data_IF_199496934603
#
_entry.id   IF_199496934603
#
_cell.length_a   1.000
_cell.length_b   1.000
_cell.length_c   1.000
_cell.angle_alpha   90.00
_cell.angle_beta   90.00
_cell.angle_gamma   90.00
#
_symmetry.space_group_name_H-M   'P 1'
#
loop_
_entity.id
_entity.type
_entity.pdbx_description
1 polymer ?
#
# COMPACT_ATOMS: atom_id res chain seq x y z
N UNK A 1 -5.52 -0.51 1.07
CA UNK A 1 -4.63 -1.62 -0.14
C UNK A 1 -3.69 -2.59 1.00
N UNK A 2 -3.60 -3.61 0.32
CA UNK A 2 -1.89 -4.82 0.85
C UNK A 2 -1.29 -5.33 0.00
N UNK A 3 -0.63 -5.10 0.34
CA UNK A 3 0.76 -5.90 -0.14
C UNK A 3 0.83 -7.49 0.56
N UNK A 4 0.83 -8.12 -0.14
CA UNK A 4 0.96 -9.71 -0.36
C UNK A 4 1.77 -9.90 0.04
N UNK A 5 2.70 -10.45 1.20
CA UNK A 5 4.05 -10.89 1.43
C UNK A 5 4.41 -12.26 1.14
N UNK A 6 5.58 -12.98 0.66
CA UNK A 6 6.35 -14.03 0.42
C UNK A 6 6.82 -14.76 2.14
N UNK A 7 7.43 -13.15 2.73
CA UNK A 7 8.23 -13.12 4.06
C UNK A 7 7.52 -11.78 4.88
N UNK A 8 7.16 -12.39 5.92
CA UNK A 8 6.91 -11.05 6.78
C UNK A 8 7.81 -10.20 6.98
N UNK A 9 7.69 -8.62 6.35
CA UNK A 9 8.61 -7.57 6.29
C UNK A 9 7.87 -6.70 7.34
N UNK A 10 8.58 -5.97 8.13
CA UNK A 10 8.68 -5.04 9.08
C UNK A 10 9.05 -3.54 8.47
N UNK A 11 8.42 -3.19 7.82
CA UNK A 11 9.21 -1.82 6.99
C UNK A 11 9.23 -0.47 7.96
N UNK A 12 10.67 -0.41 7.70
CA UNK A 12 11.36 0.95 9.22
C UNK A 12 10.80 2.00 8.49
N UNK A 13 10.62 3.13 9.64
CA UNK A 13 10.71 4.46 9.38
C UNK A 13 11.39 4.84 7.60
N UNK A 14 13.08 4.57 7.89
CA UNK A 14 13.62 4.91 6.64
C UNK A 14 13.03 4.45 5.61
N UNK A 15 12.60 3.03 4.96
CA UNK A 15 12.57 2.59 4.19
C UNK A 15 10.88 3.42 3.86
N UNK A 16 9.85 3.28 4.54
CA UNK A 16 8.69 4.17 4.44
C UNK A 16 8.88 5.87 3.83
N UNK A 17 9.90 6.10 4.64
CA UNK A 17 10.11 7.96 4.59
C UNK A 17 10.74 7.71 2.41
N UNK A 18 11.86 6.33 2.37
CA UNK A 18 12.12 6.77 0.60
C UNK A 18 10.81 6.13 -0.40
N UNK A 19 9.99 5.48 0.33
CA UNK A 19 8.97 5.14 -0.43
C UNK A 19 7.98 6.24 -0.22
N UNK A 20 7.72 7.24 0.52
CA UNK A 20 6.81 8.36 0.66
C UNK A 20 7.66 9.34 -0.27
N UNK A 21 8.58 9.51 -0.06
CA UNK A 21 10.03 10.51 -1.13
C UNK A 21 9.74 10.15 -2.45
N UNK A 22 9.98 9.01 -2.94
CA UNK A 22 9.71 8.41 -4.30
C UNK A 22 7.75 9.04 -4.55
N UNK A 23 6.93 8.74 -4.19
CA UNK A 23 5.95 8.41 -4.55
C UNK A 23 5.20 10.02 -4.55
N UNK A 24 5.67 11.33 -3.70
CA UNK A 24 5.23 12.46 -4.12
C UNK A 24 6.58 13.50 -4.71
N UNK A 25 7.53 12.80 -4.77
CA UNK A 25 9.07 14.05 -5.00
C UNK A 25 9.17 14.97 -4.28
N UNK A 26 8.78 14.82 -3.06
CA UNK A 26 8.94 16.52 -1.44
C UNK A 26 9.56 14.97 -0.83
N UNK A 27 10.29 15.70 0.02
CA UNK A 27 11.33 14.92 1.33
C UNK A 27 9.82 15.30 2.53
N UNK A 28 10.34 13.92 3.15
CA UNK A 28 9.96 14.04 4.54
C UNK A 28 10.55 14.11 5.91
N UNK A 29 10.53 14.69 7.04
CA UNK A 29 11.06 14.80 8.17
C UNK A 29 10.75 13.63 8.86
N UNK A 30 12.06 13.56 9.46
CA UNK A 30 11.92 12.63 10.65
C UNK A 30 10.67 12.61 11.92
N UNK A 31 10.22 14.15 12.42
CA UNK A 31 9.30 14.53 13.17
C UNK A 31 7.82 15.29 12.99
N UNK A 32 7.57 15.14 13.94
CA UNK A 32 5.83 16.05 13.43
C UNK A 32 5.79 16.83 13.67
N UNK A 33 6.55 17.93 13.77
CA UNK A 33 6.53 19.54 12.77
C UNK A 33 6.38 19.81 11.96
N UNK A 34 6.36 18.39 10.59
CA UNK A 34 6.75 18.86 9.35
C UNK A 34 4.81 18.44 9.18
N UNK A 35 4.88 19.25 7.53
CA UNK A 35 3.59 18.72 6.64
C UNK A 35 3.80 17.53 6.24
N UNK A 36 4.97 16.61 6.20
CA UNK A 36 5.08 16.06 5.51
C UNK A 36 6.37 14.43 6.61
N UNK A 37 5.83 13.69 7.56
CA UNK A 37 6.67 12.79 7.97
C UNK A 37 6.02 11.57 8.04
N UNK A 38 6.90 10.79 8.92
CA UNK A 38 7.44 9.45 9.26
C UNK A 38 7.05 8.87 10.58
N UNK A 39 6.08 8.28 11.31
CA UNK A 39 5.98 8.76 12.44
C UNK A 39 5.87 7.19 12.95
N UNK A 40 7.08 5.71 13.57
CA UNK A 40 6.75 4.92 13.89
C UNK A 40 6.72 4.25 15.78
N UNK A 41 5.97 4.01 16.09
CA UNK A 41 6.00 3.71 17.52
C UNK A 41 5.46 2.48 17.62
N UNK A 42 6.14 1.21 18.30
CA UNK A 42 5.70 0.13 18.82
C UNK A 42 5.11 -0.32 17.26
N UNK A 43 4.50 -0.91 17.35
CA UNK A 43 3.40 -1.19 16.03
C UNK A 43 2.55 -0.36 15.16
N UNK A 44 2.87 0.63 16.03
CA UNK A 44 1.95 2.12 15.09
C UNK A 44 3.03 2.62 14.52
N UNK A 45 2.73 2.68 13.06
CA UNK A 45 3.24 3.69 11.85
C UNK A 45 2.36 4.18 10.84
N UNK A 46 2.07 5.94 11.00
CA UNK A 46 1.62 6.90 10.48
C UNK A 46 2.90 7.51 9.53
N UNK A 47 2.24 7.89 8.18
CA UNK A 47 2.52 8.55 7.90
C UNK A 47 1.86 9.95 7.37
N UNK A 48 2.31 11.10 7.19
CA UNK A 48 1.62 12.40 6.96
C UNK A 48 2.30 12.92 5.95
N UNK A 49 1.14 13.13 5.10
CA UNK A 49 1.47 13.71 3.40
C UNK A 49 0.26 14.53 3.43
N UNK A 50 0.63 16.11 4.03
CA UNK A 50 0.44 17.60 4.08
C UNK A 50 -1.01 16.80 4.50
N UNK A 51 -2.65 17.67 3.60
CA UNK A 51 -3.69 16.77 4.34
C UNK A 51 -3.67 15.47 5.21
N UNK A 52 -3.13 14.22 4.28
CA UNK A 52 -3.16 13.07 4.15
C UNK A 52 -2.21 12.29 5.56
N UNK A 53 -3.22 11.06 5.99
CA UNK A 53 -3.00 10.62 7.16
C UNK A 53 -3.02 9.53 6.77
N UNK A 54 -1.53 8.53 6.25
CA UNK A 54 -2.00 6.76 6.22
C UNK A 54 -1.32 5.89 7.51
N UNK A 55 -2.26 5.08 8.04
CA UNK A 55 -1.17 4.07 9.01
C UNK A 55 -1.03 2.48 8.16
N UNK A 56 -0.14 2.32 8.39
CA UNK A 56 0.92 0.97 7.78
C UNK A 56 0.68 0.40 8.71
N UNK A 57 0.41 -1.07 8.73
CA UNK A 57 0.37 -2.28 9.62
C UNK A 57 0.84 -3.50 8.96
N UNK A 58 1.64 -4.38 10.00
CA UNK A 58 1.95 -5.29 9.31
C UNK A 58 1.57 -6.42 9.82
N UNK A 59 1.39 -7.74 9.47
CA UNK A 59 1.42 -9.37 10.02
C UNK A 59 2.32 -10.55 9.39
N UNK A 60 2.83 -11.11 10.63
CA UNK A 60 3.37 -12.34 10.06
C UNK A 60 2.72 -13.33 9.89
N UNK A 61 0.92 -13.33 9.31
CA UNK A 61 -0.01 -14.11 9.05
C UNK A 61 -0.10 -13.54 7.33
N UNK A 62 -0.38 -14.29 6.64
CA UNK A 62 -1.69 -14.42 5.71
C UNK A 62 -2.62 -13.32 5.86
N UNK A 63 -2.84 -12.59 4.51
CA UNK A 63 -4.20 -11.33 4.89
C UNK A 63 -5.42 -12.31 4.61
N UNK A 64 -5.10 -12.94 3.70
CA UNK A 64 -6.62 -14.14 3.66
C UNK A 64 -5.98 -15.44 3.66
N UNK A 65 -6.48 -15.96 4.59
CA UNK A 65 -6.49 -17.79 4.70
C UNK A 65 -7.17 -18.25 3.44
N UNK A 66 -6.39 -19.08 2.72
CA UNK A 66 -6.95 -19.71 1.53
C UNK A 66 -6.62 -20.96 1.75
N UNK A 67 -7.80 -22.07 2.73
CA UNK A 67 -7.63 -23.31 2.61
C UNK A 67 -8.01 -24.10 1.35
N UNK A 68 -6.64 -24.67 1.26
CA UNK A 68 -6.49 -25.58 -0.01
C UNK A 68 -6.77 -24.37 -1.39
N UNK A 69 -7.70 -25.53 -2.05
CA UNK A 69 -7.82 -24.77 -3.87
C UNK A 69 -8.71 -23.46 -3.75
N UNK A 70 -9.09 -23.08 -2.75
CA UNK A 70 -10.55 -22.04 -2.64
C UNK A 70 -10.45 -20.70 -2.69
N UNK A 71 -9.20 -20.09 -3.65
CA UNK A 71 -9.40 -18.92 -4.67
C UNK A 71 -9.80 -18.73 -5.71
N UNK A 72 -11.00 -19.83 -5.76
CA UNK A 72 -11.71 -19.53 -7.41
C UNK A 72 -12.26 -18.52 -7.77
N UNK A 73 -12.91 -17.78 -6.56
CA UNK A 73 -13.18 -16.28 -6.84
C UNK A 73 -12.52 -15.24 -7.50
N UNK A 74 -11.23 -15.93 -7.58
CA UNK A 74 -10.00 -15.14 -8.41
C UNK A 74 -10.36 -15.49 -9.80
N UNK A 75 -10.01 -14.79 -11.08
CA UNK A 75 -10.76 -15.48 -12.25
C UNK A 75 -9.05 -15.74 -13.04
N UNK A 76 -8.13 -14.97 -12.78
CA UNK A 76 -7.01 -15.22 -12.84
C UNK A 76 -5.91 -16.49 -12.36
N UNK A 77 -5.56 -17.22 -13.37
CA UNK A 77 -4.71 -17.90 -12.39
C UNK A 77 -3.34 -17.31 -11.68
N UNK A 78 -2.69 -16.20 -12.23
CA UNK A 78 -2.02 -15.29 -11.72
C UNK A 78 -2.10 -14.63 -10.40
N UNK A 79 -3.36 -14.22 -10.51
CA UNK A 79 -4.16 -13.85 -9.47
C UNK A 79 -4.36 -14.87 -8.33
N UNK A 80 -4.73 -16.10 -8.38
CA UNK A 80 -4.38 -16.79 -7.60
C UNK A 80 -3.50 -17.20 -6.92
N UNK A 81 -1.95 -17.64 -7.75
CA UNK A 81 -0.69 -17.98 -7.66
C UNK A 81 -0.19 -17.11 -6.04
N UNK A 82 -0.67 -15.45 -6.63
CA UNK A 82 -0.01 -14.45 -5.84
C UNK A 82 -0.71 -14.55 -4.49
N UNK A 83 -1.93 -14.75 -4.68
CA UNK A 83 -2.97 -15.11 -3.32
C UNK A 83 -2.35 -16.28 -2.50
N UNK A 84 -1.88 -17.71 -3.19
CA UNK A 84 -1.60 -18.74 -2.83
C UNK A 84 -0.08 -18.68 -2.13
N UNK A 85 0.75 -17.72 -2.73
CA UNK A 85 2.37 -17.59 -2.48
C UNK A 85 2.66 -16.86 -1.15
N UNK A 86 1.65 -16.04 0.02
CA UNK A 86 1.55 -14.95 0.59
C UNK A 86 1.72 -15.88 1.97
N UNK A 87 2.26 -15.50 2.27
CA UNK A 87 2.30 -15.73 4.17
C UNK A 87 2.30 -15.00 4.91
N UNK A 88 2.42 -13.66 4.89
CA UNK A 88 2.71 -12.18 5.59
C UNK A 88 1.71 -11.40 4.68
N UNK A 89 2.01 -9.97 5.46
CA UNK A 89 1.23 -9.12 4.55
C UNK A 89 1.41 -7.53 5.41
N UNK A 90 1.44 -6.37 4.65
CA UNK A 90 1.33 -5.33 5.64
C UNK A 90 0.12 -4.50 4.42
N UNK A 91 -0.69 -3.29 5.61
CA UNK A 91 -1.93 -3.12 5.19
C UNK A 91 -1.45 -1.61 5.00
N UNK A 92 -1.65 -0.83 3.76
CA UNK A 92 -2.00 0.84 4.21
C UNK A 92 -3.49 0.99 4.37
N UNK A 93 -3.94 1.80 4.84
CA UNK A 93 -4.86 2.33 5.51
C UNK A 93 -4.98 4.04 5.46
N UNK A 94 -6.24 4.84 4.31
CA UNK A 94 -6.08 5.81 4.82
C UNK A 94 -7.21 6.53 6.04
N UNK A 95 -6.45 6.93 7.11
CA UNK A 95 -7.42 7.43 8.20
C UNK A 95 -7.84 8.78 7.98
N UNK A 96 -8.22 9.47 7.00
CA UNK A 96 -8.71 10.66 6.93
C UNK A 96 -9.98 10.51 6.41
N UNK A 97 -11.34 11.18 7.03
CA UNK A 97 -12.16 11.35 6.23
C UNK A 97 -13.14 9.68 5.33
N UNK A 98 -14.12 10.52 5.02
CA UNK A 98 -14.93 9.40 3.86
C UNK A 98 -14.74 9.16 2.78
N UNK A 99 -13.96 10.54 2.13
CA UNK A 99 -13.81 10.37 0.39
C UNK A 99 -12.38 9.28 0.19
N UNK A 100 -13.39 8.33 -0.77
CA UNK A 100 -12.92 6.76 -0.41
C UNK A 100 -12.47 6.80 -1.66
N UNK A 101 -12.31 7.55 -2.81
CA UNK A 101 -11.45 7.42 -4.03
C UNK A 101 -10.63 8.41 -3.94
N UNK A 102 -10.51 9.19 -3.31
CA UNK A 102 -9.21 9.50 -2.69
C UNK A 102 -7.95 9.31 -1.76
N UNK A 103 -8.61 8.27 -0.62
CA UNK A 103 -8.18 7.72 0.13
C UNK A 103 -7.36 6.26 -0.96
N UNK A 104 -8.07 5.74 -1.62
CA UNK A 104 -7.57 4.78 -2.54
C UNK A 104 -6.10 5.64 -3.21
N UNK A 105 -6.61 6.45 -3.79
CA UNK A 105 -5.84 6.94 -4.56
C UNK A 105 -4.48 7.26 -3.81
N UNK A 106 -4.70 8.12 -2.81
CA UNK A 106 -3.25 8.46 -2.41
C UNK A 106 -2.38 7.18 -1.64
N UNK A 107 -2.96 5.98 -1.02
CA UNK A 107 -3.19 4.54 -0.84
C UNK A 107 -2.19 4.00 -1.92
N UNK A 108 -2.49 3.88 -2.90
CA UNK A 108 -2.13 3.49 -4.50
C UNK A 108 -0.39 4.06 -5.18
N UNK A 109 -0.54 5.65 -4.57
CA UNK A 109 0.55 6.14 -4.42
C UNK A 109 1.54 5.64 -3.71
N UNK A 110 1.55 5.52 -2.45
CA UNK A 110 2.47 4.91 -1.49
C UNK A 110 2.93 3.47 -1.68
N UNK A 111 1.80 2.76 -2.28
CA UNK A 111 2.11 1.14 -2.83
C UNK A 111 2.69 0.96 -3.40
N UNK A 112 2.65 1.92 -4.98
CA UNK A 112 3.24 2.19 -5.99
C UNK A 112 5.28 1.70 -5.21
N UNK A 113 5.41 2.39 -4.96
CA UNK A 113 6.99 3.20 -4.48
C UNK A 113 7.71 1.81 -3.45
N UNK A 114 6.83 0.74 -2.38
CA UNK A 114 6.32 -0.33 -1.37
C UNK A 114 6.95 -1.31 -2.02
N UNK A 115 6.26 -2.04 -3.24
CA UNK A 115 6.83 -3.06 -4.03
C UNK A 115 8.08 -3.38 -3.95
N UNK A 116 8.33 -4.53 -3.63
CA UNK A 116 9.53 -5.19 -4.07
C UNK A 116 9.56 -6.68 -4.25
N UNK A 117 10.74 -7.24 -4.54
CA UNK A 117 10.85 -9.25 -5.18
C UNK A 117 10.21 -9.65 -4.04
N UNK A 118 9.59 -9.23 -2.72
CA UNK A 118 8.85 -10.06 -1.17
C UNK A 118 7.71 -9.99 -1.27
N UNK A 119 7.10 -8.89 -2.32
CA UNK A 119 5.85 -8.76 -2.73
C UNK A 119 5.50 -9.89 -3.86
N UNK A 120 4.15 -10.68 -3.59
CA UNK A 120 3.53 -11.84 -4.62
C UNK A 120 2.82 -11.25 -5.60
N UNK A 121 2.01 -10.02 -4.97
CA UNK A 121 0.75 -8.91 -5.61
C UNK A 121 0.31 -7.99 -3.80
N UNK A 122 -0.37 -7.00 -5.15
CA UNK A 122 -1.57 -6.41 -3.88
C UNK A 122 -3.21 -6.50 -4.02
N UNK A 123 -3.39 -6.65 -2.49
CA UNK A 123 -4.87 -7.07 -2.71
C UNK A 123 -5.70 -5.37 -2.63
N UNK A 124 -6.55 -5.45 -3.52
CA UNK A 124 -7.74 -3.90 -3.08
C UNK A 124 -8.95 -5.06 -2.48
N UNK A 125 -9.29 -4.72 -1.55
CA UNK A 125 -10.05 -4.78 -0.51
C UNK A 125 -11.80 -4.83 -1.05
N UNK A 126 -12.07 -3.41 -1.80
CA UNK A 126 -12.65 -2.68 -2.21
C UNK A 126 -13.19 -3.82 -3.32
N UNK A 127 -12.74 -3.65 -4.17
CA UNK A 127 -12.99 -4.92 -5.51
C UNK A 127 -12.63 -6.29 -5.57
N UNK A 128 -12.39 -6.37 -4.36
CA UNK A 128 -12.16 -8.02 -4.24
C UNK A 128 -11.55 -8.31 -4.84
N UNK A 129 -10.11 -7.75 -5.37
CA UNK A 129 -9.24 -8.16 -6.41
C UNK A 129 -8.12 -8.02 -6.20
N UNK A 130 -6.69 -8.78 -7.40
CA UNK A 130 -5.46 -8.56 -6.74
C UNK A 130 -4.90 -8.84 -7.83
N UNK A 131 -4.02 -7.74 -7.75
CA UNK A 131 -2.86 -7.18 -8.64
C UNK A 131 -2.02 -7.93 -8.92
N UNK A 132 -1.18 -9.47 -9.08
CA UNK A 132 0.05 -9.95 -9.38
C UNK A 132 1.00 -9.01 -9.20
N UNK A 133 2.19 -9.00 -8.84
CA UNK A 133 3.71 -8.42 -8.95
C UNK A 133 4.09 -9.44 -10.61
N UNK A 134 3.31 -8.38 -11.20
CA UNK A 134 3.93 -8.64 -13.03
C UNK A 134 4.58 -7.44 -13.28
N UNK A 135 5.01 -7.27 -14.18
CA UNK A 135 4.97 -5.89 -15.40
C UNK A 135 3.62 -4.96 -15.48
N UNK A 136 3.02 -5.48 -15.27
CA UNK A 136 1.51 -4.67 -15.26
C UNK A 136 1.16 -4.22 -13.67
N UNK A 137 1.66 -4.50 -12.62
CA UNK A 137 1.69 -3.95 -11.27
C UNK A 137 1.79 -2.34 -11.33
N UNK A 138 3.07 -2.25 -11.29
CA UNK A 138 3.33 -0.60 -10.98
C UNK A 138 2.10 0.44 -12.31
N UNK A 139 2.29 -0.31 -13.62
CA UNK A 139 1.05 0.26 -14.13
C UNK A 139 -0.40 0.64 -13.58
N UNK A 140 -0.75 -0.62 -12.92
CA UNK A 140 -2.26 -0.35 -12.20
C UNK A 140 -2.70 0.49 -11.30
N UNK A 141 -1.66 0.21 -10.43
CA UNK A 141 -1.13 1.26 -9.36
C UNK A 141 -1.09 2.60 -9.70
N UNK A 142 -0.39 2.72 -10.62
CA UNK A 142 -0.10 4.63 -10.98
C UNK A 142 -1.80 4.65 -11.65
N UNK A 143 -2.62 3.98 -12.08
CA UNK A 143 -3.57 4.65 -13.10
C UNK A 143 -5.11 4.55 -11.91
N UNK A 144 -4.79 3.78 -10.57
CA UNK A 144 -5.02 3.95 -9.42
C UNK A 144 -5.37 5.31 -8.83
N UNK A 145 -4.00 5.31 -8.35
CA UNK A 145 -2.96 6.90 -8.31
C UNK A 145 -3.24 7.79 -9.09
N UNK A 146 -3.38 7.97 -10.03
CA UNK A 146 -4.17 9.38 -10.80
C UNK A 146 -5.82 9.40 -11.29
N UNK A 147 -6.56 8.00 -10.82
CA UNK A 147 -7.82 8.78 -10.63
C UNK A 147 -8.59 9.95 -9.92
N UNK A 148 -7.88 10.02 -8.87
CA UNK A 148 -8.77 11.56 -7.84
C UNK A 148 -8.01 12.85 -8.19
N UNK A 149 -6.71 12.98 -9.05
CA UNK A 149 -5.55 13.57 -8.76
C UNK A 149 -6.32 15.39 -8.83
N UNK A 150 -6.99 15.32 -9.62
CA UNK A 150 -7.89 16.53 -10.21
C UNK A 150 -7.96 17.68 -8.90
N UNK A 151 -7.80 17.33 -7.35
CA UNK A 151 -8.23 18.18 -6.85
C UNK A 151 -6.81 18.24 -5.71
N UNK A 152 -5.50 17.50 -6.24
CA UNK A 152 -4.61 18.16 -4.87
C UNK A 152 -3.24 19.17 -5.74
N UNK A 153 -3.72 20.36 -5.60
CA UNK A 153 -2.75 21.22 -5.78
C UNK A 153 -2.15 21.44 -4.43
N UNK A 154 -0.61 20.76 -4.59
CA UNK A 154 0.27 20.59 -3.28
C UNK A 154 0.47 22.33 -3.13
N UNK A 155 -0.06 23.27 -2.53
CA UNK A 155 0.30 24.57 -2.00
C UNK A 155 1.89 24.43 -1.44
N UNK A 156 2.43 25.37 -2.40
CA UNK A 156 3.95 25.63 -1.96
C UNK A 156 4.22 26.32 -0.71
#
# INVERSE_FOLDING_TARGET
MVLLLRKAHFFRDEELRMAAEKAWGISFAERDESKHFVVQSGRITLIKVGPHVLNVFNSDRPYIEVPGDNAGWLPEMSQRQALAEHNACTGVDYMNGTDVGLGHSVIAKLVAEMVDANCTGVYILREKRVIPNDESLYRELQKLASSSDSRVVVGN
#
